data_IF_223454583851
#
_entry.id   IF_223454583851
#
_cell.length_a   1.000
_cell.length_b   1.000
_cell.length_c   1.000
_cell.angle_alpha   90.00
_cell.angle_beta   90.00
_cell.angle_gamma   90.00
#
_symmetry.space_group_name_H-M   'P 1'
#
loop_
_entity.id
_entity.type
_entity.pdbx_description
1 polymer ?
#
# COMPACT_ATOMS: atom_id res chain seq x y z
N UNK A 1 -24.43 -58.23 55.41
CA UNK A 1 -24.99 -56.85 55.79
C UNK A 1 -23.97 -56.22 54.98
N UNK A 2 -24.56 -55.56 53.82
CA UNK A 2 -24.17 -54.40 52.87
C UNK A 2 -23.92 -53.31 53.17
N UNK A 3 -22.90 -52.35 53.54
CA UNK A 3 -22.17 -51.84 53.53
C UNK A 3 -22.30 -50.28 52.27
N UNK A 4 -23.00 -49.64 52.21
CA UNK A 4 -23.45 -48.96 51.29
C UNK A 4 -22.61 -47.80 51.60
N UNK A 5 -21.38 -47.56 50.51
CA UNK A 5 -20.70 -46.84 50.56
C UNK A 5 -20.61 -45.35 49.77
N UNK A 6 -21.29 -44.21 50.73
CA UNK A 6 -21.70 -43.06 50.16
C UNK A 6 -20.42 -42.46 49.31
N UNK A 7 -20.21 -42.16 48.15
CA UNK A 7 -19.68 -41.18 47.08
C UNK A 7 -19.51 -40.17 47.59
N UNK A 8 -18.48 -39.03 48.18
CA UNK A 8 -17.92 -37.98 48.40
C UNK A 8 -17.90 -37.29 47.02
N UNK A 9 -18.72 -36.64 46.68
CA UNK A 9 -18.80 -35.62 45.11
C UNK A 9 -17.83 -34.92 45.18
N UNK A 10 -16.55 -35.14 45.09
CA UNK A 10 -15.28 -34.06 45.20
C UNK A 10 -16.01 -32.84 44.07
N UNK A 11 -15.95 -31.50 44.53
CA UNK A 11 -16.34 -29.95 44.31
C UNK A 11 -15.25 -29.81 43.23
N UNK A 12 -14.18 -30.19 43.33
CA UNK A 12 -13.28 -30.17 42.35
C UNK A 12 -13.92 -30.38 41.13
N UNK A 13 -14.87 -31.59 40.77
CA UNK A 13 -15.65 -31.86 39.50
C UNK A 13 -16.16 -30.81 38.95
N UNK A 14 -16.97 -29.70 40.07
CA UNK A 14 -17.59 -28.94 39.65
C UNK A 14 -17.09 -27.86 38.47
N UNK A 15 -16.09 -27.80 39.02
CA UNK A 15 -14.78 -26.73 38.45
C UNK A 15 -14.25 -27.09 37.89
N UNK A 16 -13.92 -28.03 36.83
CA UNK A 16 -13.19 -28.57 35.96
C UNK A 16 -13.52 -28.08 34.63
N UNK A 17 -14.71 -27.74 34.60
CA UNK A 17 -14.99 -27.42 33.20
C UNK A 17 -14.88 -26.20 32.70
N UNK A 18 -14.93 -25.14 33.88
CA UNK A 18 -14.89 -23.44 33.96
C UNK A 18 -13.14 -23.50 33.75
N UNK A 19 -12.22 -24.49 34.35
CA UNK A 19 -10.76 -24.37 33.73
C UNK A 19 -10.52 -24.70 32.42
N UNK A 20 -11.04 -25.77 32.19
CA UNK A 20 -10.69 -26.16 30.56
C UNK A 20 -11.40 -25.32 30.00
N UNK A 21 -12.48 -24.30 30.27
CA UNK A 21 -12.98 -23.44 29.09
C UNK A 21 -11.51 -22.34 29.16
N UNK A 22 -11.01 -21.93 30.34
CA UNK A 22 -10.35 -21.01 30.65
C UNK A 22 -8.93 -21.44 29.88
N UNK A 23 -8.39 -22.31 30.09
CA UNK A 23 -7.11 -22.95 29.14
C UNK A 23 -7.45 -22.93 28.09
N UNK A 24 -8.39 -23.12 27.70
CA UNK A 24 -9.12 -23.01 25.66
C UNK A 24 -8.85 -21.61 25.56
N UNK A 25 -9.43 -20.80 26.23
CA UNK A 25 -9.29 -19.29 25.79
C UNK A 25 -7.89 -19.16 25.72
N UNK A 26 -7.44 -18.77 26.27
CA UNK A 26 -5.73 -18.75 26.73
C UNK A 26 -5.01 -19.08 25.49
N UNK A 27 -4.99 -20.29 25.09
CA UNK A 27 -4.50 -21.35 24.02
C UNK A 27 -4.80 -20.30 22.77
N UNK A 28 -6.07 -20.06 22.71
CA UNK A 28 -6.77 -19.70 21.42
C UNK A 28 -6.24 -17.98 21.34
N UNK A 29 -6.18 -17.27 22.23
CA UNK A 29 -5.03 -15.83 22.09
C UNK A 29 -3.79 -16.09 22.32
N UNK A 30 -3.65 -17.06 22.13
CA UNK A 30 -2.12 -17.15 22.07
C UNK A 30 -1.88 -17.78 20.47
N UNK A 31 -2.75 -18.61 20.15
CA UNK A 31 -2.96 -18.92 18.95
C UNK A 31 -2.91 -17.49 17.61
N UNK A 32 -3.51 -17.05 18.40
CA UNK A 32 -4.26 -15.71 17.25
C UNK A 32 -3.66 -14.65 17.28
N UNK A 33 -2.29 -14.18 18.08
CA UNK A 33 -1.07 -13.45 18.70
C UNK A 33 -0.15 -14.37 17.84
N UNK A 34 0.36 -15.21 17.97
CA UNK A 34 0.68 -15.94 16.66
C UNK A 34 0.44 -16.25 15.26
N UNK A 35 -0.60 -16.10 14.56
CA UNK A 35 -1.15 -15.74 13.45
C UNK A 35 -1.85 -14.23 12.83
N UNK A 36 -1.59 -13.54 13.86
CA UNK A 36 -2.16 -12.38 13.26
C UNK A 36 -0.89 -11.42 12.29
N UNK A 37 0.41 -11.39 13.27
CA UNK A 37 1.82 -10.92 12.56
C UNK A 37 2.30 -11.27 11.57
N UNK A 38 1.57 -12.16 11.13
CA UNK A 38 1.52 -13.21 9.15
C UNK A 38 0.49 -12.85 8.35
N UNK A 39 -0.28 -11.91 8.52
CA UNK A 39 -1.59 -11.48 8.01
C UNK A 39 -1.03 -10.02 7.29
N UNK A 40 -0.07 -9.41 8.33
CA UNK A 40 0.29 -7.76 8.19
C UNK A 40 1.87 -7.83 7.68
N UNK A 41 2.77 -8.86 7.83
CA UNK A 41 3.83 -8.23 6.79
C UNK A 41 4.02 -9.37 5.72
N UNK A 42 3.54 -8.59 5.14
CA UNK A 42 4.34 -8.85 3.49
C UNK A 42 5.14 -7.60 3.19
N UNK A 43 6.21 -8.25 3.15
CA UNK A 43 7.83 -8.13 2.64
C UNK A 43 7.35 -7.66 1.09
N UNK A 44 7.66 -6.35 0.93
CA UNK A 44 7.67 -5.93 -0.67
C UNK A 44 8.68 -6.57 -1.37
N UNK A 45 8.67 -8.14 -1.69
CA UNK A 45 9.32 -8.46 -2.68
C UNK A 45 8.32 -8.05 -4.10
N UNK A 46 8.59 -7.79 -5.03
CA UNK A 46 8.38 -6.96 -5.81
C UNK A 46 8.88 -7.94 -7.41
N UNK A 47 8.30 -8.95 -8.30
CA UNK A 47 8.59 -9.37 -9.22
C UNK A 47 7.24 -9.12 -10.27
N UNK A 48 7.09 -9.44 -11.41
CA UNK A 48 6.64 -8.40 -12.42
C UNK A 48 5.26 -8.91 -12.37
N UNK A 49 4.42 -9.52 -11.89
CA UNK A 49 2.82 -9.51 -11.96
C UNK A 49 2.08 -8.83 -12.00
N UNK A 50 2.94 -8.12 -10.67
CA UNK A 50 1.80 -7.43 -9.72
C UNK A 50 1.49 -5.58 -10.52
N UNK A 51 1.60 -5.97 -11.70
CA UNK A 51 1.27 -5.10 -12.68
C UNK A 51 0.03 -5.28 -13.07
N UNK A 52 -0.64 -6.42 -13.36
CA UNK A 52 -1.78 -6.13 -13.82
C UNK A 52 -2.99 -5.76 -12.38
N UNK A 53 -3.02 -5.82 -11.26
CA UNK A 53 -3.79 -6.34 -10.28
C UNK A 53 -3.88 -4.18 -9.59
N UNK A 54 -2.61 -3.72 -9.97
CA UNK A 54 -2.65 -2.50 -9.83
C UNK A 54 -3.62 -1.56 -10.67
N UNK A 55 -3.64 -2.00 -11.39
CA UNK A 55 -5.11 -1.46 -12.81
C UNK A 55 -6.48 -1.19 -12.41
N UNK A 56 -6.50 -2.76 -11.54
CA UNK A 56 -7.80 -2.35 -11.09
C UNK A 56 -8.43 -1.42 -10.27
N UNK A 57 -7.80 -1.19 -9.36
CA UNK A 57 -7.27 -0.13 -7.85
C UNK A 57 -7.39 1.00 -8.32
N UNK A 58 -7.13 1.37 -9.08
CA UNK A 58 -6.40 2.65 -10.17
C UNK A 58 -8.11 3.62 -10.55
N UNK A 59 -8.78 2.26 -11.28
CA UNK A 59 -10.17 2.59 -11.61
C UNK A 59 -11.20 3.15 -11.15
N UNK A 60 -10.94 3.10 -9.80
CA UNK A 60 -12.32 3.60 -8.88
C UNK A 60 -12.02 4.88 -8.15
N UNK A 61 -10.96 5.84 -9.07
CA UNK A 61 -10.58 7.20 -8.43
C UNK A 61 -10.98 8.11 -9.84
N UNK A 62 -12.00 8.35 -10.28
CA UNK A 62 -12.55 9.37 -10.54
C UNK A 62 -11.77 10.11 -11.96
N UNK A 63 -12.87 10.63 -12.96
CA UNK A 63 -12.30 11.16 -14.15
C UNK A 63 -11.41 10.49 -15.38
N UNK A 64 -12.00 10.75 -16.33
CA UNK A 64 -11.30 10.40 -18.04
C UNK A 64 -9.76 10.75 -17.88
N UNK A 65 -9.53 11.98 -17.22
CA UNK A 65 -8.54 12.63 -17.74
C UNK A 65 -7.26 11.72 -16.50
N UNK A 66 -7.78 11.05 -15.78
CA UNK A 66 -6.74 10.61 -14.92
C UNK A 66 -6.26 9.17 -15.44
N UNK A 67 -6.94 8.53 -16.31
CA UNK A 67 -7.07 7.17 -16.68
C UNK A 67 -6.15 8.16 -18.41
N UNK A 68 -5.82 8.87 -18.73
CA UNK A 68 -5.47 9.27 -19.62
C UNK A 68 -3.60 9.59 -19.70
N UNK A 69 -3.68 10.05 -18.49
CA UNK A 69 -2.37 10.39 -17.69
C UNK A 69 -1.99 9.19 -16.74
N UNK A 70 -2.26 8.05 -16.35
CA UNK A 70 -2.21 7.04 -16.33
C UNK A 70 -1.83 5.92 -17.66
N UNK A 71 -2.24 6.31 -18.66
CA UNK A 71 -2.19 5.68 -19.66
C UNK A 71 -0.28 5.62 -20.62
N UNK A 72 -0.42 7.48 -20.37
CA UNK A 72 0.91 7.70 -20.91
C UNK A 72 2.25 7.39 -20.05
N UNK A 73 2.26 7.62 -18.74
CA UNK A 73 2.93 7.18 -17.43
C UNK A 73 3.32 5.91 -17.69
N UNK A 74 2.68 5.10 -18.01
CA UNK A 74 2.52 3.23 -18.52
C UNK A 74 3.59 3.40 -19.76
N UNK A 75 3.00 3.80 -20.56
CA UNK A 75 3.60 4.14 -21.78
C UNK A 75 5.01 4.26 -22.22
N UNK A 76 5.49 4.87 -20.89
CA UNK A 76 7.23 5.58 -20.97
C UNK A 76 7.57 4.27 -19.66
N UNK A 77 6.89 3.50 -19.35
CA UNK A 77 7.43 2.88 -18.26
C UNK A 77 8.14 3.65 -17.20
N UNK A 78 7.12 4.78 -16.04
CA UNK A 78 7.35 5.57 -15.33
C UNK A 78 6.16 4.59 -14.44
N UNK A 79 6.88 4.06 -13.20
CA UNK A 79 5.99 3.33 -12.08
C UNK A 79 5.66 4.62 -11.49
N UNK A 80 4.77 4.43 -10.77
CA UNK A 80 4.16 5.43 -10.14
C UNK A 80 3.59 4.58 -8.64
N UNK A 81 3.04 5.83 -7.63
CA UNK A 81 2.68 5.08 -6.93
C UNK A 81 0.79 5.50 -6.33
N UNK A 82 0.49 6.48 -6.84
CA UNK A 82 -0.29 7.10 -6.66
C UNK A 82 -0.53 8.72 -7.87
N UNK A 83 -2.23 8.96 -8.30
CA UNK A 83 -2.49 10.47 -9.06
C UNK A 83 -3.70 10.76 -8.47
N UNK A 84 -3.49 12.25 -8.06
CA UNK A 84 -3.93 13.20 -7.24
C UNK A 84 -4.29 14.03 -8.14
N UNK A 85 -5.46 14.45 -8.01
CA UNK A 85 -6.16 15.85 -8.80
C UNK A 85 -5.61 16.96 -7.36
N UNK A 86 -5.27 18.03 -7.89
CA UNK A 86 -4.95 19.50 -6.95
C UNK A 86 -6.43 20.38 -6.98
N UNK A 87 -6.79 21.16 -6.41
CA UNK A 87 -7.42 22.15 -6.23
C UNK A 87 -7.36 23.25 -7.58
N UNK A 88 -6.24 23.16 -7.99
CA UNK A 88 -6.00 24.14 -9.61
C UNK A 88 -5.88 23.64 -10.73
N UNK A 89 -6.74 22.21 -10.56
CA UNK A 89 -6.49 21.39 -12.18
C UNK A 89 -4.91 21.04 -12.23
N UNK A 90 -3.98 20.76 -11.19
CA UNK A 90 -3.08 20.25 -11.23
C UNK A 90 -2.79 18.81 -11.03
N UNK A 91 -1.77 17.59 -11.16
CA UNK A 91 -2.23 16.34 -11.08
C UNK A 91 -0.86 16.33 -9.65
N UNK A 92 -1.21 15.84 -8.65
CA UNK A 92 0.21 15.52 -8.08
C UNK A 92 -0.04 13.54 -8.75
N UNK A 93 1.41 14.01 -8.52
CA UNK A 93 1.78 11.92 -9.19
C UNK A 93 2.99 11.62 -7.89
N UNK A 94 2.67 10.80 -7.46
CA UNK A 94 3.86 9.89 -6.61
C UNK A 94 4.29 8.75 -7.40
N UNK A 95 5.49 9.31 -7.29
CA UNK A 95 6.38 7.59 -7.54
C UNK A 95 6.59 6.35 -6.97
N UNK A 96 6.42 5.53 -7.35
CA UNK A 96 7.26 4.00 -6.75
C UNK A 96 8.39 4.43 -5.16
N UNK A 97 8.75 5.66 -5.79
CA UNK A 97 10.68 5.72 -5.00
C UNK A 97 9.75 6.81 -4.02
N UNK A 98 8.87 7.20 -3.89
CA UNK A 98 8.46 8.68 -3.07
C UNK A 98 8.44 9.35 -3.91
N UNK A 99 9.26 10.05 -4.47
CA UNK A 99 9.22 11.40 -5.30
C UNK A 99 7.94 11.93 -5.25
N UNK A 100 7.56 13.31 -5.66
CA UNK A 100 6.53 13.76 -6.26
C UNK A 100 6.57 14.52 -7.42
N UNK A 101 5.62 14.39 -8.18
CA UNK A 101 5.58 15.41 -9.32
C UNK A 101 4.16 16.09 -9.36
N UNK A 102 4.23 17.22 -10.08
CA UNK A 102 2.99 17.98 -10.36
C UNK A 102 3.17 18.30 -11.60
N UNK A 103 2.44 18.00 -12.23
CA UNK A 103 1.65 17.91 -13.62
C UNK A 103 0.76 19.38 -13.49
N UNK A 104 1.01 20.11 -14.81
CA UNK A 104 0.05 21.12 -14.78
C UNK A 104 -0.86 20.79 -15.78
N UNK A 105 -2.31 20.88 -15.43
CA UNK A 105 -3.53 20.52 -16.21
C UNK A 105 -4.04 21.40 -16.94
N UNK A 106 -3.45 22.50 -17.56
CA UNK A 106 -3.42 23.99 -18.28
C UNK A 106 -2.53 23.49 -19.40
N UNK A 107 -1.72 22.76 -19.22
CA UNK A 107 -0.48 22.48 -20.37
C UNK A 107 -0.62 21.48 -21.12
N UNK A 108 -0.61 20.81 -21.87
CA UNK A 108 -0.61 19.59 -22.88
C UNK A 108 0.08 18.13 -22.19
N UNK A 109 -0.39 17.46 -21.65
CA UNK A 109 0.22 16.53 -20.89
C UNK A 109 1.60 15.60 -21.69
N UNK A 110 1.12 15.00 -23.06
CA UNK A 110 2.00 14.49 -23.42
C UNK A 110 3.62 15.00 -23.62
N UNK A 111 4.01 16.23 -24.28
CA UNK A 111 4.92 17.04 -24.02
C UNK A 111 5.55 17.08 -22.44
N UNK A 112 4.49 16.98 -21.29
CA UNK A 112 5.06 17.44 -19.76
C UNK A 112 5.98 15.52 -19.61
N UNK A 113 4.87 14.96 -19.36
CA UNK A 113 5.23 13.20 -19.30
C UNK A 113 6.60 12.78 -20.10
N UNK A 114 6.56 13.12 -21.12
CA UNK A 114 8.08 13.01 -22.43
C UNK A 114 9.67 13.64 -21.51
N UNK A 115 9.12 14.94 -21.25
CA UNK A 115 10.57 15.49 -20.16
C UNK A 115 10.34 15.24 -18.95
N UNK A 116 9.90 14.84 -18.31
CA UNK A 116 9.53 13.81 -17.25
C UNK A 116 10.42 12.42 -17.63
N UNK A 117 10.25 11.96 -18.52
CA UNK A 117 11.20 10.73 -18.78
C UNK A 117 12.58 10.98 -18.90
N UNK A 118 12.71 12.22 -19.66
CA UNK A 118 14.48 12.77 -19.96
C UNK A 118 14.94 13.22 -18.86
N UNK A 119 13.90 13.99 -17.53
CA UNK A 119 14.68 14.20 -16.84
C UNK A 119 15.32 12.64 -15.57
N UNK A 120 14.35 12.20 -15.80
CA UNK A 120 14.73 10.56 -14.74
C UNK A 120 15.54 10.14 -15.27
N UNK A 121 15.89 10.18 -16.45
CA UNK A 121 17.00 9.12 -17.15
C UNK A 121 17.83 10.16 -16.78
N UNK A 122 18.46 11.33 -17.20
CA UNK A 122 19.19 12.30 -16.65
C UNK A 122 20.20 12.00 -15.30
N UNK A 123 18.60 12.38 -13.99
CA UNK A 123 19.08 12.20 -12.84
C UNK A 123 19.21 10.90 -12.11
N UNK A 124 19.31 9.62 -12.76
CA UNK A 124 19.24 8.32 -12.76
C UNK A 124 20.90 7.80 -13.27
N UNK A 125 21.24 8.40 -14.26
CA UNK A 125 22.71 8.21 -15.02
C UNK A 125 23.11 9.73 -14.02
N UNK A 126 23.13 10.46 -13.34
CA UNK A 126 24.38 11.47 -12.60
C UNK A 126 24.21 10.91 -11.43
N UNK A 127 23.30 9.95 -10.86
CA UNK A 127 23.32 9.68 -9.78
C UNK A 127 22.40 10.07 -8.33
N UNK A 128 21.56 11.22 -8.96
CA UNK A 128 20.81 12.02 -8.18
C UNK A 128 19.54 11.67 -8.37
N UNK A 129 19.61 12.04 -6.93
CA UNK A 129 17.47 12.42 -6.54
C UNK A 129 17.02 13.35 -5.96
N UNK A 130 15.94 13.22 -6.41
CA UNK A 130 15.13 14.82 -5.99
C UNK A 130 14.00 14.54 -5.06
N UNK A 131 13.23 15.51 -4.60
CA UNK A 131 11.87 15.57 -3.27
C UNK A 131 10.81 15.92 -4.79
N UNK A 132 10.89 16.92 -5.08
CA UNK A 132 9.69 17.37 -6.11
C UNK A 132 10.49 17.90 -7.21
N UNK A 133 9.77 17.60 -8.27
CA UNK A 133 9.12 18.12 -9.97
C UNK A 133 8.15 18.70 -10.08
N UNK A 134 7.93 19.90 -10.50
CA UNK A 134 6.95 20.44 -11.16
C UNK A 134 6.93 21.05 -12.25
N UNK A 135 5.96 20.96 -13.06
CA UNK A 135 5.88 21.19 -14.70
C UNK A 135 4.84 22.21 -14.65
N UNK A 136 3.93 23.02 -13.55
CA UNK A 136 3.43 24.36 -14.09
C UNK A 136 4.14 25.38 -14.49
N UNK A 137 5.73 25.59 -14.06
CA UNK A 137 6.54 26.51 -14.73
C UNK A 137 6.68 26.49 -15.81
N UNK A 138 7.32 27.32 -16.96
CA UNK A 138 7.50 27.68 -17.78
C UNK A 138 8.92 26.27 -18.44
N UNK A 139 9.61 26.61 -17.34
CA UNK A 139 10.78 25.47 -17.03
C UNK A 139 10.29 24.79 -15.70
N UNK A 140 10.24 23.36 -15.68
CA UNK A 140 10.30 22.85 -14.50
C UNK A 140 11.44 22.68 -13.73
N UNK A 141 10.46 22.98 -12.65
CA UNK A 141 11.57 23.15 -11.18
C UNK A 141 11.88 21.90 -10.73
N UNK A 142 13.10 21.45 -10.06
CA UNK A 142 13.64 20.46 -10.00
C UNK A 142 13.75 20.49 -8.15
N UNK A 143 13.46 20.37 -6.83
CA UNK A 143 13.63 20.46 -5.73
C UNK A 143 14.19 19.44 -5.04
N UNK A 144 15.72 19.46 -4.56
CA UNK A 144 16.61 18.10 -4.14
C UNK A 144 16.51 18.24 -2.52
N UNK A 145 16.48 17.03 -2.24
CA UNK A 145 17.41 16.92 -0.54
C UNK A 145 18.71 17.41 -0.60
#
# INVERSE_FOLDING_TARGET
MLKKTARKKNKFLLYAPFVLIFLFFLLFFYAVRLYLPSIFNKSAFVSPIAFSIKEKIGVLSGGSSNKELENLLSQKNIAFSSISVLSDSSYLVKLSTGEEIIFSGTKAMPPQVSSLQLILSRLTIEGKRFVRLDFRFDKPVVTFK
#
